data_IF_113043035575
#
_entry.id   IF_113043035575
#
_cell.length_a   1.000
_cell.length_b   1.000
_cell.length_c   1.000
_cell.angle_alpha   90.00
_cell.angle_beta   90.00
_cell.angle_gamma   90.00
#
_symmetry.space_group_name_H-M   'P 1'
#
loop_
_entity.id
_entity.type
_entity.pdbx_description
1 polymer ?
#
# COMPACT_ATOMS: atom_id res chain seq x y z
N UNK A 1 -5.85 16.13 9.89
CA UNK A 1 -7.77 16.52 10.81
C UNK A 1 -7.58 17.29 10.04
N UNK A 2 -8.59 17.98 8.78
CA UNK A 2 -8.52 19.25 8.66
C UNK A 2 -9.07 20.62 9.24
N UNK A 3 -8.79 21.09 9.44
CA UNK A 3 -9.52 22.32 10.13
C UNK A 3 -10.02 23.60 8.82
N UNK A 4 -10.91 23.72 8.78
CA UNK A 4 -11.96 25.13 8.13
C UNK A 4 -10.92 26.45 8.39
N UNK A 5 -11.35 27.44 7.54
CA UNK A 5 -10.95 28.46 7.92
C UNK A 5 -11.19 29.33 9.53
N UNK A 6 -11.86 29.03 9.69
CA UNK A 6 -12.23 29.54 11.10
C UNK A 6 -11.71 28.26 12.57
N UNK A 7 -10.94 27.37 12.15
CA UNK A 7 -9.92 26.87 12.72
C UNK A 7 -10.49 25.57 13.70
N UNK A 8 -12.21 24.95 13.00
CA UNK A 8 -12.69 23.90 13.54
C UNK A 8 -12.84 22.94 12.54
N UNK A 9 -12.98 21.45 12.93
CA UNK A 9 -13.21 20.72 11.92
C UNK A 9 -14.59 20.43 12.15
N UNK A 10 -15.21 20.32 10.43
CA UNK A 10 -16.38 19.68 10.34
C UNK A 10 -16.14 18.37 10.67
N UNK A 11 -17.36 17.81 11.63
CA UNK A 11 -17.25 16.47 11.64
C UNK A 11 -18.84 16.56 10.95
N UNK A 12 -19.64 15.15 10.83
CA UNK A 12 -20.92 14.55 9.96
C UNK A 12 -21.27 13.29 10.67
N UNK A 13 -22.17 12.94 11.03
CA UNK A 13 -23.23 11.90 11.86
C UNK A 13 -23.16 10.76 10.97
N UNK A 14 -22.63 9.87 11.06
CA UNK A 14 -22.78 8.37 9.86
C UNK A 14 -23.59 7.38 10.55
N UNK A 15 -24.68 6.95 10.14
CA UNK A 15 -25.38 5.68 10.58
C UNK A 15 -24.68 4.64 10.14
N UNK A 16 -25.03 3.54 10.76
CA UNK A 16 -24.10 2.39 10.49
C UNK A 16 -24.99 1.51 10.97
N UNK A 17 -24.80 0.03 10.80
CA UNK A 17 -25.72 -0.95 11.09
C UNK A 17 -26.05 -0.96 12.66
N UNK A 18 -24.90 -0.73 13.66
CA UNK A 18 -24.25 -0.76 15.16
C UNK A 18 -25.07 0.79 15.59
N UNK A 19 -25.38 1.47 15.13
CA UNK A 19 -26.07 3.05 15.69
C UNK A 19 -24.94 4.07 14.68
N UNK A 20 -25.00 5.22 15.24
CA UNK A 20 -24.40 6.24 14.99
C UNK A 20 -23.37 6.65 15.35
N UNK A 21 -22.48 7.05 14.27
CA UNK A 21 -20.86 7.52 14.93
C UNK A 21 -20.42 9.31 14.18
N UNK A 22 -20.27 10.16 14.99
CA UNK A 22 -19.33 11.11 14.46
C UNK A 22 -18.12 11.08 14.09
N UNK A 23 -18.11 11.16 12.66
CA UNK A 23 -16.52 11.03 11.72
C UNK A 23 -16.00 12.64 11.18
N UNK A 24 -14.90 13.06 11.34
CA UNK A 24 -14.20 13.86 10.61
C UNK A 24 -14.40 13.84 9.14
N UNK A 25 -14.66 14.71 8.35
CA UNK A 25 -14.64 14.96 6.63
C UNK A 25 -13.67 15.15 6.40
N UNK A 26 -13.61 13.83 5.54
CA UNK A 26 -12.14 13.72 4.69
C UNK A 26 -11.97 14.15 3.22
N UNK A 27 -11.14 15.23 2.70
CA UNK A 27 -11.31 15.53 1.73
C UNK A 27 -10.78 14.42 0.66
N UNK A 28 -11.77 13.55 -0.40
CA UNK A 28 -10.82 13.49 -1.61
C UNK A 28 -9.91 14.01 -2.60
N UNK A 29 -8.67 13.08 -3.02
CA UNK A 29 -8.29 13.64 -3.78
C UNK A 29 -8.40 12.71 -5.24
N UNK A 30 -8.78 13.34 -6.36
CA UNK A 30 -8.86 12.81 -7.77
C UNK A 30 -7.53 11.73 -7.86
N UNK A 31 -8.03 10.62 -7.79
CA UNK A 31 -7.05 9.25 -8.41
C UNK A 31 -6.97 9.14 -9.55
N UNK A 32 -7.43 10.57 -10.58
CA UNK A 32 -7.10 10.05 -12.42
C UNK A 32 -5.60 9.68 -12.83
N UNK A 33 -5.83 8.17 -13.31
CA UNK A 33 -4.59 7.83 -13.91
C UNK A 33 -4.90 8.47 -15.33
N UNK A 34 -4.06 9.46 -15.99
CA UNK A 34 -3.70 9.92 -17.08
C UNK A 34 -3.30 8.61 -17.73
N UNK A 35 -4.08 8.25 -18.92
CA UNK A 35 -3.47 7.02 -19.97
C UNK A 35 -2.44 7.23 -20.29
N UNK A 36 -1.69 8.46 -20.22
CA UNK A 36 0.09 8.85 -20.90
C UNK A 36 0.83 8.27 -19.49
N UNK A 37 0.66 7.96 -18.01
CA UNK A 37 1.09 7.77 -17.32
C UNK A 37 1.78 6.45 -17.25
N UNK A 38 1.14 5.50 -18.54
CA UNK A 38 1.27 4.46 -18.76
C UNK A 38 2.46 3.98 -20.05
N UNK A 39 3.73 4.28 -19.73
CA UNK A 39 5.28 3.97 -20.92
C UNK A 39 6.26 5.19 -19.97
N UNK A 40 7.24 4.34 -19.32
CA UNK A 40 8.46 4.15 -19.61
C UNK A 40 8.58 2.61 -18.23
N UNK A 41 8.30 1.63 -18.94
CA UNK A 41 9.37 0.31 -18.71
C UNK A 41 10.08 0.42 -19.92
N UNK A 42 11.07 1.53 -20.21
CA UNK A 42 12.43 1.36 -21.40
C UNK A 42 13.00 -0.21 -21.10
N UNK A 43 13.03 -0.86 -21.89
CA UNK A 43 13.64 -2.22 -22.20
C UNK A 43 15.07 -2.16 -21.56
N UNK A 44 15.72 -3.39 -21.34
CA UNK A 44 16.62 -4.18 -20.29
C UNK A 44 17.56 -3.79 -20.96
N UNK A 45 18.49 -2.69 -20.38
CA UNK A 45 20.17 -3.09 -20.75
C UNK A 45 20.63 -3.13 -19.26
N UNK A 46 21.18 -4.71 -18.69
CA UNK A 46 21.64 -5.25 -17.66
C UNK A 46 23.55 -4.71 -17.36
N UNK A 47 23.59 -3.66 -17.09
CA UNK A 47 24.61 -4.04 -15.83
C UNK A 47 24.78 -3.07 -14.47
N UNK A 48 25.53 -3.94 -13.44
CA UNK A 48 25.78 -3.68 -11.95
C UNK A 48 25.66 -2.38 -11.66
N UNK A 49 24.83 -2.02 -10.56
CA UNK A 49 24.66 -0.76 -9.96
C UNK A 49 23.98 -0.83 -8.73
N UNK A 50 25.26 -1.27 -7.54
CA UNK A 50 25.25 -1.63 -6.16
C UNK A 50 24.04 -0.48 -5.54
N UNK A 51 23.33 -1.09 -4.78
CA UNK A 51 22.43 0.04 -3.69
C UNK A 51 22.78 -0.79 -2.32
N UNK A 52 23.92 0.26 -1.48
CA UNK A 52 24.45 -0.64 -0.46
C UNK A 52 23.82 -0.18 0.47
N UNK A 53 22.88 -1.62 1.01
CA UNK A 53 22.38 -1.72 2.67
C UNK A 53 23.31 -3.29 2.93
N UNK A 54 24.32 -2.46 4.05
CA UNK A 54 25.02 -3.39 4.04
C UNK A 54 25.15 -3.38 5.58
N UNK A 55 23.73 -3.73 6.60
CA UNK A 55 24.11 -4.31 7.51
C UNK A 55 23.34 -6.00 7.14
N UNK A 56 24.34 -6.76 7.57
CA UNK A 56 24.04 -8.20 7.62
C UNK A 56 23.16 -9.00 8.23
N UNK A 57 22.52 -9.35 7.03
CA UNK A 57 20.93 -10.06 7.91
C UNK A 57 21.12 -11.69 7.29
N UNK A 58 20.98 -12.10 8.36
CA UNK A 58 21.83 -13.70 8.10
C UNK A 58 20.74 -14.67 7.29
N UNK A 59 21.45 -15.26 6.40
CA UNK A 59 20.77 -15.84 5.43
C UNK A 59 19.73 -17.34 6.30
N UNK A 60 18.16 -16.49 6.32
CA UNK A 60 17.22 -17.63 6.57
C UNK A 60 16.37 -17.60 4.69
N UNK A 61 16.88 -19.18 4.56
CA UNK A 61 16.49 -19.72 3.40
C UNK A 61 14.53 -20.11 3.44
N UNK A 62 14.65 -19.98 2.26
CA UNK A 62 13.32 -19.99 2.15
C UNK A 62 11.84 -19.57 2.73
N UNK A 63 11.94 -18.96 3.55
CA UNK A 63 10.76 -18.65 4.24
C UNK A 63 10.21 -16.80 3.77
N UNK A 64 9.06 -17.04 2.89
CA UNK A 64 8.39 -16.29 2.71
C UNK A 64 7.61 -15.27 3.94
N UNK A 65 7.91 -13.96 3.78
CA UNK A 65 7.14 -12.86 4.52
C UNK A 65 6.27 -11.93 3.75
N UNK A 66 5.37 -11.55 4.09
CA UNK A 66 4.72 -10.37 3.95
C UNK A 66 5.07 -9.02 3.92
N UNK A 67 4.92 -7.89 3.50
CA UNK A 67 5.28 -6.62 3.61
C UNK A 67 5.51 -5.93 4.72
N UNK A 68 4.70 -6.76 5.87
CA UNK A 68 4.45 -6.26 7.22
C UNK A 68 5.44 -7.25 8.17
N UNK A 69 6.01 -8.00 7.48
CA UNK A 69 7.11 -8.83 8.40
C UNK A 69 6.20 -10.53 8.56
N UNK A 70 4.90 -10.08 8.56
CA UNK A 70 4.50 -11.55 9.01
C UNK A 70 4.80 -13.05 7.70
N UNK A 71 4.81 -13.90 8.72
CA UNK A 71 5.20 -15.35 8.20
C UNK A 71 4.12 -16.08 6.99
N UNK A 72 4.74 -16.13 5.86
CA UNK A 72 3.74 -16.54 4.67
C UNK A 72 3.39 -18.20 4.86
N UNK A 73 2.48 -18.61 4.82
CA UNK A 73 1.92 -20.07 4.03
C UNK A 73 2.33 -20.59 2.80
N UNK A 74 3.01 -21.33 2.38
CA UNK A 74 3.07 -21.85 1.15
C UNK A 74 2.14 -22.20 0.77
N UNK A 75 1.54 -21.54 -0.61
CA UNK A 75 0.51 -22.34 -1.09
C UNK A 75 0.91 -23.89 -2.57
N UNK A 76 -0.13 -24.96 -2.41
CA UNK A 76 0.67 -25.90 -3.34
C UNK A 76 -0.41 -25.69 -4.31
N UNK A 77 0.45 -25.65 -5.24
CA UNK A 77 -0.13 -25.83 -6.68
C UNK A 77 -1.42 -26.92 -6.88
N UNK A 78 -2.41 -26.53 -7.21
CA UNK A 78 -3.94 -27.22 -7.66
C UNK A 78 -2.92 -27.84 -8.88
N UNK A 79 -3.02 -29.21 -8.87
CA UNK A 79 -2.59 -30.32 -10.57
C UNK A 79 -3.87 -30.01 -10.88
N UNK A 80 -4.36 -29.95 -12.11
CA UNK A 80 -5.80 -30.33 -12.84
C UNK A 80 -5.64 -31.52 -13.66
N UNK A 81 -6.70 -32.30 -13.59
CA UNK A 81 -6.85 -33.72 -13.97
C UNK A 81 -6.91 -33.84 -15.64
#
# INVERSE_FOLDING_TARGET
>A
MYKGKDGRVRVVEVKTQFGSVMRPIQKLYPLEVTTADSLSSTERDVDNGSCLYQDQLPEMQGVLRSRYGRLLKQIKRLENP
#
